data_IF_269522291466
#
_entry.id   IF_269522291466
#
_cell.length_a   1.000
_cell.length_b   1.000
_cell.length_c   1.000
_cell.angle_alpha   90.00
_cell.angle_beta   90.00
_cell.angle_gamma   90.00
#
_symmetry.space_group_name_H-M   'P 1'
#
loop_
_entity.id
_entity.type
_entity.pdbx_description
1 polymer ?
#
# COMPACT_ATOMS: atom_id res chain seq x y z
N UNK A 1 -9.97 1.50 -4.68
CA UNK A 1 -8.96 1.56 -5.90
C UNK A 1 -7.99 2.38 -4.97
N UNK A 2 -6.83 2.52 -4.63
CA UNK A 2 -5.71 3.34 -4.34
C UNK A 2 -4.41 3.18 -5.19
N UNK A 3 -4.10 2.13 -6.17
CA UNK A 3 -3.12 2.06 -6.67
C UNK A 3 -2.58 3.15 -7.31
N UNK A 4 -3.36 4.39 -7.60
CA UNK A 4 -2.96 5.31 -8.26
C UNK A 4 -3.04 6.61 -7.51
N UNK A 5 -2.59 6.10 -5.93
CA UNK A 5 -2.78 7.72 -4.98
C UNK A 5 -1.34 7.81 -4.70
N UNK A 6 -0.97 8.41 -4.23
CA UNK A 6 0.53 9.23 -4.28
C UNK A 6 0.88 8.17 -2.81
N UNK A 7 2.03 8.04 -3.17
CA UNK A 7 3.32 6.73 -2.14
C UNK A 7 4.28 7.94 -2.30
N UNK A 8 5.04 8.22 -1.05
CA UNK A 8 6.14 8.94 -0.60
C UNK A 8 7.35 7.46 -0.57
N UNK A 9 8.68 7.83 -1.24
CA UNK A 9 9.72 6.92 -1.20
C UNK A 9 10.65 7.39 0.14
N UNK A 10 10.75 6.51 0.74
CA UNK A 10 11.88 6.40 1.83
C UNK A 10 12.89 5.90 1.88
N UNK A 11 14.37 5.69 2.53
CA UNK A 11 15.41 5.77 1.75
C UNK A 11 16.58 4.88 3.12
N UNK A 12 16.88 4.08 3.55
CA UNK A 12 17.87 3.90 4.43
C UNK A 12 19.38 3.03 4.25
N UNK A 13 20.18 3.98 4.28
CA UNK A 13 21.62 2.73 3.73
C UNK A 13 22.09 1.72 4.41
N UNK A 14 21.13 1.19 5.61
CA UNK A 14 21.29 0.03 5.98
C UNK A 14 20.27 0.03 6.63
N UNK A 15 20.27 -1.52 7.80
CA UNK A 15 19.23 -1.67 8.80
C UNK A 15 18.95 -1.00 9.96
N UNK A 16 20.19 -0.47 10.39
CA UNK A 16 20.70 0.21 11.48
C UNK A 16 20.46 1.92 10.96
N UNK A 17 21.06 2.48 10.07
CA UNK A 17 20.85 4.04 9.71
C UNK A 17 19.13 4.45 9.79
N UNK A 18 19.12 5.48 10.19
CA UNK A 18 17.50 5.90 9.91
C UNK A 18 16.74 5.58 9.03
N UNK A 19 15.58 6.28 8.73
CA UNK A 19 14.87 6.36 7.24
C UNK A 19 15.34 8.36 7.07
N UNK A 20 16.00 7.95 5.46
CA UNK A 20 15.46 9.38 5.27
C UNK A 20 14.75 9.49 3.90
N UNK A 21 13.65 10.91 3.32
CA UNK A 21 12.99 11.24 2.15
C UNK A 21 14.08 11.42 1.02
N UNK A 22 13.32 11.00 0.01
CA UNK A 22 13.74 10.82 -1.37
C UNK A 22 12.86 11.58 -2.17
N UNK A 23 13.58 13.10 -1.89
CA UNK A 23 12.98 14.26 -3.12
C UNK A 23 13.80 13.65 -4.57
N UNK A 24 12.91 14.55 -5.32
CA UNK A 24 13.17 14.56 -6.37
C UNK A 24 13.40 16.32 -6.91
N UNK A 25 14.63 16.50 -7.68
CA UNK A 25 15.44 17.11 -8.02
C UNK A 25 15.39 17.42 -9.54
N UNK A 26 15.07 18.61 -9.83
CA UNK A 26 15.34 18.67 -11.47
C UNK A 26 17.02 19.92 -11.02
N UNK A 27 17.76 19.14 -11.95
CA UNK A 27 19.29 19.82 -12.28
C UNK A 27 18.95 20.74 -13.66
N UNK A 28 19.39 22.31 -13.44
CA UNK A 28 19.63 22.93 -13.88
C UNK A 28 20.31 23.16 -15.21
N UNK A 29 21.06 22.78 -15.55
CA UNK A 29 21.50 22.11 -16.92
C UNK A 29 21.41 21.01 -18.29
N UNK A 30 20.34 20.41 -17.35
CA UNK A 30 19.81 18.87 -18.11
C UNK A 30 18.21 18.83 -18.01
N UNK A 31 17.64 18.39 -18.28
CA UNK A 31 16.43 18.04 -18.34
C UNK A 31 16.36 16.66 -17.67
N UNK A 32 17.30 15.85 -16.84
CA UNK A 32 17.58 14.75 -15.58
C UNK A 32 17.20 15.22 -14.56
N UNK A 33 16.34 14.17 -14.23
CA UNK A 33 15.52 14.20 -12.62
C UNK A 33 16.99 13.49 -11.90
N UNK A 34 17.11 13.97 -10.06
CA UNK A 34 17.75 12.93 -9.85
C UNK A 34 17.32 12.98 -8.36
N UNK A 35 17.43 12.18 -7.61
CA UNK A 35 17.10 11.68 -6.14
C UNK A 35 17.97 12.85 -4.92
N UNK A 36 17.57 13.00 -3.93
CA UNK A 36 18.21 14.11 -3.39
C UNK A 36 17.85 13.06 -2.23
N UNK A 37 19.15 12.75 -1.29
CA UNK A 37 18.25 12.37 -0.03
C UNK A 37 18.18 13.12 1.40
N UNK A 38 16.64 13.31 2.40
CA UNK A 38 16.74 14.44 3.52
C UNK A 38 16.49 13.69 4.40
N UNK A 39 17.22 14.20 5.61
CA UNK A 39 16.23 13.67 7.32
C UNK A 39 14.94 13.77 7.02
N UNK A 40 14.68 12.38 7.73
CA UNK A 40 12.92 12.25 8.08
C UNK A 40 12.15 13.74 8.86
N UNK A 41 11.72 14.55 7.62
CA UNK A 41 11.09 16.03 8.31
C UNK A 41 9.47 15.67 8.26
N UNK A 42 8.62 15.17 7.06
CA UNK A 42 7.16 15.43 6.76
C UNK A 42 6.58 14.16 7.86
N UNK A 43 5.26 15.02 8.43
CA UNK A 43 4.58 14.22 9.50
C UNK A 43 4.06 13.42 9.00
N UNK A 44 3.29 13.05 7.71
CA UNK A 44 2.62 12.09 7.48
C UNK A 44 3.36 10.40 6.74
N UNK A 45 4.31 11.03 6.28
CA UNK A 45 5.50 9.76 5.93
C UNK A 45 5.86 9.32 7.39
N UNK A 46 6.44 10.06 8.67
CA UNK A 46 6.69 9.75 9.89
C UNK A 46 5.30 8.57 10.56
N UNK A 47 4.54 9.21 10.17
CA UNK A 47 3.02 8.18 10.15
C UNK A 47 2.96 7.19 9.99
N UNK A 48 2.88 7.28 8.73
CA UNK A 48 3.00 6.18 8.10
C UNK A 48 4.01 5.03 8.07
N UNK A 49 5.43 5.39 8.35
CA UNK A 49 6.59 4.32 9.11
C UNK A 49 5.97 4.22 10.21
N UNK A 50 5.72 4.99 11.53
CA UNK A 50 4.93 4.04 12.81
C UNK A 50 4.33 2.99 12.43
N UNK A 51 3.14 3.17 11.47
CA UNK A 51 2.15 2.44 11.35
C UNK A 51 2.71 1.19 11.23
N UNK A 52 3.79 1.18 9.78
CA UNK A 52 4.20 0.13 9.05
C UNK A 52 4.61 -1.05 10.17
N UNK A 53 5.75 -0.25 10.82
CA UNK A 53 7.06 -0.75 11.84
C UNK A 53 5.90 -1.43 13.15
N UNK A 54 4.63 -0.83 13.01
CA UNK A 54 4.28 -1.71 14.29
C UNK A 54 3.41 -3.12 13.88
N UNK A 55 3.51 -3.13 12.45
CA UNK A 55 2.65 -4.16 12.21
C UNK A 55 3.64 -5.28 11.86
N UNK A 56 5.17 -4.78 11.33
CA UNK A 56 6.28 -5.35 11.71
C UNK A 56 6.23 -6.36 12.86
N UNK A 57 6.48 -5.78 14.03
CA UNK A 57 6.78 -6.06 15.41
C UNK A 57 5.28 -7.31 15.85
N UNK A 58 4.07 -6.49 15.44
CA UNK A 58 2.98 -7.86 15.64
C UNK A 58 2.81 -9.01 14.83
N UNK A 59 3.41 -8.72 13.67
CA UNK A 59 3.64 -10.15 12.44
C UNK A 59 4.60 -11.10 13.00
N UNK A 60 5.53 -10.57 13.90
CA UNK A 60 6.78 -11.14 14.12
C UNK A 60 6.29 -11.76 15.48
N UNK A 61 5.59 -11.34 16.13
CA UNK A 61 5.39 -11.72 17.60
C UNK A 61 4.46 -12.81 17.24
N UNK A 62 3.84 -12.92 16.36
CA UNK A 62 2.31 -13.98 15.91
C UNK A 62 3.25 -14.90 15.07
N UNK A 63 3.91 -14.95 13.92
CA UNK A 63 4.58 -15.94 13.56
C UNK A 63 5.18 -16.96 13.95
N UNK A 64 6.30 -16.28 14.81
CA UNK A 64 7.31 -17.12 15.80
C UNK A 64 8.50 -17.22 14.53
N UNK A 65 8.52 -16.43 13.44
CA UNK A 65 9.42 -16.50 12.70
C UNK A 65 10.63 -16.07 12.64
N UNK A 66 12.29 -16.28 13.03
CA UNK A 66 13.25 -15.52 12.85
C UNK A 66 13.88 -15.33 11.59
N UNK A 67 13.07 -13.89 11.29
CA UNK A 67 13.60 -13.60 9.73
C UNK A 67 14.84 -12.55 10.25
N UNK A 68 15.25 -12.24 11.38
CA UNK A 68 16.33 -10.92 11.43
C UNK A 68 17.55 -11.33 12.17
N UNK A 69 18.14 -12.33 11.87
CA UNK A 69 19.71 -13.18 12.31
C UNK A 69 20.71 -12.75 10.55
N UNK A 70 19.98 -13.11 9.73
CA UNK A 70 20.97 -12.66 8.50
C UNK A 70 21.13 -10.70 7.79
N UNK A 71 20.08 -10.07 8.24
CA UNK A 71 19.93 -9.17 7.74
C UNK A 71 20.94 -8.08 8.69
N UNK A 72 21.77 -8.76 9.65
CA UNK A 72 23.11 -8.12 10.51
C UNK A 72 24.11 -8.36 9.92
N UNK A 73 24.22 -9.61 8.95
CA UNK A 73 25.47 -9.86 8.72
C UNK A 73 26.37 -9.20 7.56
N UNK A 74 24.90 -8.51 6.82
CA UNK A 74 25.21 -8.10 5.51
C UNK A 74 24.03 -6.57 5.68
N UNK A 75 24.73 -5.53 6.25
CA UNK A 75 24.20 -4.22 5.66
C UNK A 75 23.79 -3.73 4.48
N UNK A 76 22.54 -4.04 4.19
CA UNK A 76 22.03 -3.39 2.69
C UNK A 76 21.28 -2.17 2.33
N UNK A 77 21.16 -1.44 1.42
CA UNK A 77 20.40 -0.19 0.98
C UNK A 77 19.00 -0.73 1.45
N UNK A 78 18.04 0.00 1.95
CA UNK A 78 16.77 -0.07 1.47
C UNK A 78 16.44 0.91 1.04
N UNK A 79 14.97 0.51 0.35
CA UNK A 79 14.03 1.75 -0.42
C UNK A 79 12.10 0.89 -0.19
N UNK A 80 11.84 1.96 0.06
CA UNK A 80 10.47 1.59 0.56
C UNK A 80 9.68 3.18 -0.07
N UNK A 81 8.02 2.13 -0.64
CA UNK A 81 7.25 2.91 -1.12
C UNK A 81 6.70 2.62 -0.05
N UNK A 82 5.76 4.24 0.33
CA UNK A 82 4.58 4.53 1.63
C UNK A 82 3.32 5.08 0.90
N UNK A 83 2.24 4.25 0.78
CA UNK A 83 1.40 4.62 0.87
C UNK A 83 0.11 5.81 1.39
N UNK A 84 1.13 6.91 1.83
CA UNK A 84 0.93 8.41 2.31
C UNK A 84 -0.60 9.17 1.87
N UNK A 85 -0.53 8.96 0.40
CA UNK A 85 -2.03 9.24 -0.27
C UNK A 85 -3.27 8.04 0.08
N UNK A 86 -3.40 7.16 0.51
CA UNK A 86 -4.00 6.27 1.02
C UNK A 86 -4.30 6.28 2.54
N UNK A 87 -3.03 6.77 3.19
CA UNK A 87 -3.22 7.01 4.68
C UNK A 87 -4.14 8.59 5.14
N UNK A 88 -3.31 9.31 3.78
CA UNK A 88 -4.63 10.60 3.89
C UNK A 88 -5.91 10.79 3.90
N UNK A 89 -5.90 9.86 2.97
CA UNK A 89 -7.58 9.68 2.59
C UNK A 89 -8.30 8.15 4.03
N UNK A 90 -7.65 7.77 4.52
CA UNK A 90 -8.46 6.95 5.25
C UNK A 90 -8.65 8.29 6.13
N UNK A 91 -7.70 9.11 6.71
CA UNK A 91 -7.57 9.72 7.68
C UNK A 91 -9.08 11.45 7.39
N UNK A 92 -8.94 11.32 6.21
CA UNK A 92 -10.19 12.27 6.29
C UNK A 92 -11.58 11.28 5.78
N UNK A 93 -11.40 10.04 5.57
CA UNK A 93 -12.77 9.48 5.65
C UNK A 93 -13.56 8.87 7.17
N UNK A 94 -12.46 8.83 7.50
CA UNK A 94 -12.41 8.18 9.31
C UNK A 94 -13.21 10.07 10.34
N UNK A 95 -12.24 10.97 9.71
CA UNK A 95 -13.08 12.06 10.61
C UNK A 95 -14.20 12.25 10.18
N UNK A 96 -14.80 12.49 8.34
CA UNK A 96 -16.13 12.66 8.45
C UNK A 96 -16.90 11.67 8.76
N UNK A 97 -16.71 10.21 8.58
CA UNK A 97 -17.41 9.18 8.49
C UNK A 97 -17.48 8.15 9.17
N UNK A 98 -16.63 8.16 10.67
CA UNK A 98 -16.56 7.45 11.65
C UNK A 98 -17.77 5.95 11.97
N UNK A 99 -18.55 5.98 10.89
CA UNK A 99 -19.40 4.72 10.75
C UNK A 99 -19.52 3.92 9.43
N UNK A 100 -18.72 4.70 9.09
CA UNK A 100 -18.56 4.44 7.25
C UNK A 100 -18.56 2.17 7.59
N UNK A 101 -19.11 1.94 6.58
CA UNK A 101 -18.37 0.25 5.81
C UNK A 101 -17.50 0.36 4.89
N UNK A 102 -16.38 0.55 4.76
CA UNK A 102 -15.74 0.09 3.50
C UNK A 102 -15.36 -0.66 2.79
N UNK A 103 -15.88 -0.56 1.54
CA UNK A 103 -15.41 -1.95 0.28
C UNK A 103 -14.49 -0.56 -0.49
N UNK A 104 -12.83 -1.87 -0.46
CA UNK A 104 -11.75 -1.38 -1.24
C UNK A 104 -11.41 -2.35 -2.13
N UNK A 105 -10.78 -2.44 -3.79
CA UNK A 105 -10.43 -3.44 -4.30
C UNK A 105 -9.30 -2.86 -4.92
N UNK A 106 -8.17 -3.76 -5.53
CA UNK A 106 -6.73 -3.50 -5.50
C UNK A 106 -5.90 -4.68 -5.83
N UNK A 107 -5.39 -4.06 -6.80
CA UNK A 107 -3.66 -4.90 -6.89
C UNK A 107 -2.66 -5.12 -5.99
N UNK A 108 -2.71 -6.42 -5.62
CA UNK A 108 -1.96 -6.76 -4.39
C UNK A 108 -0.72 -6.76 -5.26
N UNK A 109 -0.15 -7.43 -6.38
CA UNK A 109 1.03 -7.23 -6.67
C UNK A 109 1.15 -6.70 -8.44
N UNK A 110 2.17 -5.96 -8.60
CA UNK A 110 2.14 -5.75 -9.86
C UNK A 110 3.46 -6.81 -10.70
N UNK A 111 3.09 -7.20 -12.02
CA UNK A 111 3.81 -8.42 -12.73
C UNK A 111 4.88 -7.49 -13.18
N UNK A 112 6.33 -7.80 -13.31
CA UNK A 112 7.25 -7.00 -14.03
C UNK A 112 7.93 -5.76 -13.64
N UNK A 113 7.82 -5.41 -12.39
CA UNK A 113 8.26 -4.12 -11.49
C UNK A 113 9.89 -4.33 -11.63
N UNK A 114 10.31 -3.43 -12.30
CA UNK A 114 11.89 -2.85 -12.14
C UNK A 114 12.01 -2.24 -11.54
N UNK A 115 10.82 -0.92 -10.67
CA UNK A 115 11.74 -0.12 -9.91
C UNK A 115 12.03 -0.40 -8.77
N UNK A 116 12.79 0.01 -7.99
CA UNK A 116 13.51 -0.61 -6.67
C UNK A 116 12.48 -0.62 -5.57
N UNK A 117 12.62 -1.40 -4.74
CA UNK A 117 12.40 -0.93 -3.29
C UNK A 117 11.41 -1.82 -3.01
N UNK A 118 11.06 -2.09 -1.92
CA UNK A 118 9.60 -2.66 -1.20
C UNK A 118 7.82 -1.55 -1.85
N UNK A 119 7.17 -2.50 -2.34
CA UNK A 119 6.02 -2.11 -2.39
C UNK A 119 6.35 -0.96 -4.10
N UNK A 120 7.51 -0.93 -4.73
CA UNK A 120 7.57 -0.53 -5.94
C UNK A 120 6.41 -0.36 -6.96
N UNK A 121 6.23 0.99 -7.57
CA UNK A 121 5.54 0.83 -8.54
C UNK A 121 5.39 0.28 -9.48
N UNK A 122 4.81 0.31 -10.86
CA UNK A 122 4.92 -0.25 -12.32
C UNK A 122 4.50 0.91 -12.79
N UNK A 123 6.02 1.57 -13.86
CA UNK A 123 5.70 3.15 -14.24
C UNK A 123 5.80 2.68 -15.64
N UNK A 124 4.67 3.09 -16.29
CA UNK A 124 4.54 2.29 -17.63
C UNK A 124 4.00 3.40 -18.77
N UNK A 125 4.20 3.47 -19.92
CA UNK A 125 4.24 4.82 -21.11
C UNK A 125 3.58 3.63 -22.22
N UNK A 126 2.05 4.31 -22.45
CA UNK A 126 1.41 3.51 -23.85
C UNK A 126 1.11 4.13 -25.05
N UNK A 127 2.25 3.61 -25.88
CA UNK A 127 2.37 4.53 -27.21
C UNK A 127 1.68 3.50 -28.40
N UNK A 128 0.83 4.09 -29.24
CA UNK A 128 0.70 2.72 -30.39
C UNK A 128 -0.05 1.88 -30.10
N UNK A 129 -0.71 1.38 -28.83
CA UNK A 129 -1.42 0.15 -28.67
C UNK A 129 -0.42 -0.82 -27.49
N UNK A 130 0.71 -0.01 -27.47
CA UNK A 130 2.04 -0.75 -27.02
C UNK A 130 2.48 -0.50 -25.67
N UNK A 131 2.72 -1.30 -24.81
CA UNK A 131 2.98 -0.63 -22.96
C UNK A 131 4.61 -0.96 -23.24
N UNK A 132 5.17 0.23 -22.60
CA UNK A 132 6.80 0.06 -22.59
C UNK A 132 6.83 0.47 -21.06
N UNK A 133 7.59 -0.59 -19.88
CA UNK A 133 7.97 -0.46 -18.97
C UNK A 133 8.98 0.05 -18.81
N UNK A 134 9.50 1.39 -17.45
CA UNK A 134 10.24 1.91 -17.21
C UNK A 134 11.35 1.36 -16.19
N UNK A 135 12.27 1.45 -16.22
CA UNK A 135 13.44 0.60 -15.22
C UNK A 135 13.82 1.60 -13.96
N UNK A 136 13.65 3.10 -14.36
CA UNK A 136 13.50 4.02 -13.30
C UNK A 136 12.37 4.89 -13.29
N UNK A 137 11.68 5.23 -12.26
CA UNK A 137 10.46 6.34 -12.48
C UNK A 137 11.21 7.84 -12.63
N UNK A 138 12.35 7.66 -12.44
CA UNK A 138 12.83 9.39 -13.19
C UNK A 138 12.88 9.60 -14.51
N UNK A 139 13.31 8.16 -15.40
CA UNK A 139 12.75 8.22 -16.57
C UNK A 139 11.77 8.90 -17.17
N UNK A 140 10.28 8.45 -16.26
CA UNK A 140 9.09 8.65 -16.57
C UNK A 140 9.17 10.26 -16.97
N UNK A 141 8.29 10.25 -18.01
CA UNK A 141 7.34 11.50 -18.64
C UNK A 141 6.14 11.95 -17.82
N UNK A 142 5.28 12.71 -18.62
CA UNK A 142 4.62 12.90 -17.82
C UNK A 142 3.30 12.50 -19.41
N UNK A 143 3.32 11.63 -19.54
CA UNK A 143 2.57 10.63 -20.32
C UNK A 143 2.84 9.40 -19.81
N UNK A 144 3.80 8.67 -19.07
CA UNK A 144 3.66 7.86 -18.12
C UNK A 144 2.52 7.42 -16.99
N UNK A 145 1.75 6.25 -16.73
CA UNK A 145 0.59 5.81 -15.92
C UNK A 145 1.96 5.46 -14.90
N UNK A 146 1.63 5.46 -13.56
CA UNK A 146 1.87 4.94 -12.32
C UNK A 146 1.03 4.31 -11.40
N UNK A 147 1.38 3.00 -11.17
CA UNK A 147 0.46 2.08 -10.51
C UNK A 147 1.33 1.46 -9.13
N UNK A 148 0.69 1.87 -8.03
CA UNK A 148 1.34 1.02 -6.68
C UNK A 148 0.55 -0.32 -6.59
N UNK A 149 1.10 -1.45 -6.23
CA UNK A 149 0.59 -2.63 -5.30
C UNK A 149 0.01 -1.69 -3.76
N UNK A 150 -1.01 -2.61 -4.00
CA UNK A 150 -1.83 -2.45 -2.46
C UNK A 150 -0.98 -3.24 -1.52
N UNK A 151 -0.33 -3.17 -0.09
CA UNK A 151 -0.68 -3.94 1.01
C UNK A 151 -1.91 -4.03 1.63
N UNK A 152 -2.24 -5.17 1.70
CA UNK A 152 -3.53 -5.07 2.07
C UNK A 152 -3.47 -5.59 4.06
N UNK A 153 -2.79 -5.95 4.64
CA UNK A 153 -2.03 -5.29 5.70
C UNK A 153 -1.55 -3.98 6.45
N UNK A 154 -0.83 -3.56 5.30
CA UNK A 154 -0.64 -2.30 5.92
C UNK A 154 -2.00 -1.62 5.71
N UNK A 155 -3.08 -1.57 4.95
CA UNK A 155 -3.90 -1.11 4.70
C UNK A 155 -4.88 -0.86 5.89
N UNK A 156 -5.03 -2.73 6.38
CA UNK A 156 -6.10 -2.83 7.77
C UNK A 156 -5.38 -2.00 8.68
N UNK A 157 -4.13 -2.27 8.99
CA UNK A 157 -3.61 -1.34 10.31
C UNK A 157 -3.29 0.61 9.93
N UNK A 158 -3.89 0.40 8.44
CA UNK A 158 -3.67 1.85 8.23
C UNK A 158 -5.16 2.47 8.46
N UNK A 159 -6.30 1.65 8.20
CA UNK A 159 -7.50 1.79 8.47
C UNK A 159 -8.09 2.04 10.34
N UNK A 160 -6.96 0.67 10.70
CA UNK A 160 -7.53 0.65 12.21
C UNK A 160 -6.84 2.04 12.88
N UNK A 161 -6.00 2.81 12.59
CA UNK A 161 -5.07 3.64 12.83
C UNK A 161 -6.13 5.26 12.98
N UNK A 162 -6.46 4.95 11.49
CA UNK A 162 -7.33 6.24 11.84
C UNK A 162 -8.65 6.49 12.32
N UNK A 163 -9.22 4.55 12.63
CA UNK A 163 -10.48 4.96 13.12
C UNK A 163 -10.41 4.58 14.93
N UNK A 164 -9.24 5.53 15.24
CA UNK A 164 -7.93 5.38 16.63
C UNK A 164 -8.36 4.36 17.72
N UNK A 165 -8.40 3.23 17.02
CA UNK A 165 -8.17 2.24 17.56
C UNK A 165 -6.39 1.80 17.41
N UNK A 166 -5.76 2.06 16.75
CA UNK A 166 -4.32 1.63 17.34
C UNK A 166 -3.83 2.84 18.56
N UNK A 167 -4.28 4.10 18.14
CA UNK A 167 -3.72 5.27 18.86
C UNK A 167 -3.98 4.72 20.07
N UNK A 168 -5.23 4.05 20.43
CA UNK A 168 -5.56 3.73 21.57
C UNK A 168 -4.40 3.04 22.73
N UNK A 169 -4.07 2.03 21.60
CA UNK A 169 -2.56 1.01 22.58
C UNK A 169 -1.66 1.46 22.91
N UNK A 170 -1.23 2.87 22.24
CA UNK A 170 0.21 3.77 22.58
C UNK A 170 -0.45 4.94 23.65
N UNK A 171 -1.81 5.15 23.80
CA UNK A 171 -2.10 6.40 24.66
C UNK A 171 -3.63 5.97 25.37
N UNK A 172 -3.34 5.80 26.79
CA UNK A 172 -4.23 5.02 27.52
C UNK A 172 -5.90 6.54 27.60
N UNK A 173 -5.35 7.89 27.05
CA UNK A 173 -6.22 9.12 27.32
C UNK A 173 -6.91 9.62 26.70
N UNK A 174 -7.01 8.98 25.05
CA UNK A 174 -7.45 9.07 23.68
C UNK A 174 -9.28 8.74 23.94
N UNK A 175 -10.10 9.68 23.27
CA UNK A 175 -11.94 8.94 22.79
C UNK A 175 -11.20 7.49 21.72
N UNK A 176 -11.89 6.68 22.69
CA UNK A 176 -11.92 5.15 22.34
C UNK A 176 -12.88 4.96 21.01
N UNK A 177 -11.77 4.82 19.91
CA UNK A 177 -11.34 3.92 18.90
C UNK A 177 -12.16 2.54 18.95
N UNK A 178 -12.68 2.01 18.74
CA UNK A 178 -12.90 0.20 18.75
C UNK A 178 -12.29 -0.42 17.44
N UNK A 179 -11.79 -1.67 17.61
CA UNK A 179 -11.45 -2.25 16.43
C UNK A 179 -12.18 -2.86 15.68
N UNK A 180 -12.05 -2.55 14.17
CA UNK A 180 -13.03 -2.35 13.14
C UNK A 180 -12.83 -4.16 12.87
N UNK A 181 -13.82 -4.63 12.44
CA UNK A 181 -14.23 -5.83 11.47
C UNK A 181 -13.81 -5.84 10.13
N UNK A 182 -12.48 -6.72 9.62
CA UNK A 182 -11.87 -6.50 8.45
C UNK A 182 -11.75 -7.91 7.76
N UNK A 183 -11.79 -7.90 6.53
CA UNK A 183 -12.16 -9.09 5.70
C UNK A 183 -11.10 -8.70 4.32
N UNK A 184 -10.18 -9.65 4.01
CA UNK A 184 -9.54 -9.34 2.67
C UNK A 184 -9.65 -10.72 2.09
N UNK A 185 -10.53 -11.00 0.98
CA UNK A 185 -10.32 -11.52 -0.24
C UNK A 185 -10.00 -11.91 -1.18
N UNK A 186 -9.32 -12.86 -2.01
CA UNK A 186 -9.09 -12.83 -3.12
C UNK A 186 -10.28 -12.69 -4.28
N UNK A 187 -10.54 -12.11 -5.19
CA UNK A 187 -11.21 -11.49 -6.24
C UNK A 187 -11.98 -12.35 -6.65
N UNK A 188 -11.43 -13.89 -6.82
CA UNK A 188 -12.74 -15.23 -7.01
C UNK A 188 -13.67 -15.04 -5.82
N UNK A 189 -13.27 -15.49 -4.67
CA UNK A 189 -13.67 -15.84 -3.48
C UNK A 189 -14.86 -14.67 -2.93
N UNK A 190 -14.50 -13.47 -3.22
CA UNK A 190 -15.24 -12.35 -3.15
C UNK A 190 -16.19 -12.33 -4.26
N UNK A 191 -15.92 -12.49 -5.66
CA UNK A 191 -17.11 -13.00 -6.89
C UNK A 191 -18.09 -14.13 -6.65
N UNK A 192 -17.03 -15.46 -6.30
CA UNK A 192 -18.05 -16.63 -5.83
C UNK A 192 -19.03 -16.26 -4.77
N UNK A 193 -19.17 -15.28 -3.74
CA UNK A 193 -20.22 -14.85 -2.89
C UNK A 193 -20.65 -14.00 -3.24
N UNK A 194 -20.52 -12.79 -3.87
CA UNK A 194 -21.38 -11.62 -4.13
C UNK A 194 -21.77 -11.52 -5.47
N UNK A 195 -20.83 -12.24 -6.72
CA UNK A 195 -20.99 -11.85 -7.91
C UNK A 195 -21.94 -12.63 -8.88
N UNK A 196 -22.64 -13.57 -8.44
CA UNK A 196 -23.74 -14.10 -9.14
C UNK A 196 -22.79 -14.98 -10.40
N UNK A 197 -21.70 -15.61 -10.46
CA UNK A 197 -21.19 -16.02 -11.01
C UNK A 197 -21.75 -17.34 -12.25
N UNK A 198 -22.53 -17.81 -11.85
CA UNK A 198 -23.40 -18.19 -12.82
C UNK A 198 -24.30 -17.44 -13.70
N UNK A 199 -24.30 -15.79 -13.84
CA UNK A 199 -24.47 -15.26 -14.62
C UNK A 199 -23.67 -14.63 -15.86
N UNK A 200 -22.73 -14.49 -15.19
CA UNK A 200 -21.00 -14.47 -16.00
C UNK A 200 -20.09 -15.16 -16.96
N UNK A 201 -20.52 -16.63 -16.45
CA UNK A 201 -19.94 -17.46 -17.32
C UNK A 201 -20.66 -17.82 -18.97
N UNK A 202 -19.46 -17.38 -19.82
CA UNK A 202 -19.51 -17.28 -21.09
C UNK A 202 -19.85 -18.82 -22.22
N UNK A 203 -20.20 -19.29 -22.94
CA UNK A 203 -20.48 -20.13 -23.71
C UNK A 203 -19.46 -21.21 -23.61
N UNK A 204 -18.06 -20.82 -23.39
CA UNK A 204 -16.75 -21.98 -23.18
C UNK A 204 -16.47 -22.18 -22.38
N UNK A 205 -17.27 -21.99 -20.98
CA UNK A 205 -16.76 -22.27 -19.75
C UNK A 205 -15.95 -21.06 -19.03
N UNK A 206 -15.31 -20.28 -19.45
CA UNK A 206 -14.10 -18.62 -19.18
C UNK A 206 -15.65 -18.05 -17.98
N UNK A 207 -15.02 -17.33 -17.18
CA UNK A 207 -15.63 -16.35 -16.77
C UNK A 207 -14.83 -15.20 -16.24
N UNK A 208 -15.00 -14.05 -16.70
CA UNK A 208 -14.18 -12.93 -16.08
C UNK A 208 -13.84 -12.84 -14.87
N UNK A 209 -15.08 -12.84 -14.51
CA UNK A 209 -15.14 -12.32 -12.76
C UNK A 209 -14.25 -13.34 -12.08
N UNK A 210 -14.29 -14.52 -12.19
CA UNK A 210 -13.44 -15.70 -11.48
C UNK A 210 -11.92 -15.87 -11.74
N UNK A 211 -12.30 -15.71 -13.10
CA UNK A 211 -10.61 -16.49 -13.95
C UNK A 211 -9.62 -15.10 -14.29
N UNK A 212 -9.67 -13.77 -14.09
CA UNK A 212 -9.07 -12.54 -14.64
C UNK A 212 -9.21 -12.01 -12.86
N UNK A 213 -7.55 -11.10 -13.58
CA UNK A 213 -7.59 -10.18 -12.25
C UNK A 213 -7.27 -11.18 -11.19
N UNK A 214 -6.85 -12.06 -11.02
CA UNK A 214 -5.99 -13.13 -9.91
C UNK A 214 -4.64 -12.32 -9.10
N UNK A 215 -4.41 -11.47 -9.34
CA UNK A 215 -3.83 -10.43 -8.65
C UNK A 215 -4.27 -8.99 -8.04
N UNK A 216 -5.53 -9.23 -7.64
CA UNK A 216 -6.56 -8.22 -6.66
C UNK A 216 -7.05 -9.14 -6.18
N UNK A 217 -7.00 -8.53 -5.51
CA UNK A 217 -7.63 -8.25 -3.52
C UNK A 217 -9.58 -7.26 -3.30
N UNK A 218 -10.33 -7.76 -2.45
CA UNK A 218 -11.01 -7.26 -1.83
C UNK A 218 -10.92 -6.63 -0.65
N UNK A 219 -10.84 -5.98 0.14
CA UNK A 219 -10.51 -5.56 1.32
C UNK A 219 -12.05 -4.77 2.10
N UNK A 220 -12.63 -5.50 2.71
CA UNK A 220 -13.52 -5.04 3.46
C UNK A 220 -13.35 -4.70 4.77
N UNK A 221 -14.41 -2.93 5.29
CA UNK A 221 -13.82 -3.21 6.87
C UNK A 221 -15.59 -2.48 7.23
N UNK A 222 -15.68 -2.82 8.44
CA UNK A 222 -17.15 -2.62 9.08
C UNK A 222 -16.66 -2.12 10.63
N UNK A 223 -17.76 -1.35 11.02
CA UNK A 223 -17.71 -1.17 12.28
C UNK A 223 -18.51 -1.85 13.02
N UNK A 224 -17.81 -2.55 14.88
CA UNK A 224 -18.29 -3.34 15.51
C UNK A 224 -19.00 -3.71 16.05
N UNK A 225 -20.88 -2.28 16.07
CA UNK A 225 -21.42 -1.92 16.26
C UNK A 225 -22.44 -1.67 15.27
N UNK A 226 -22.66 -2.78 14.32
CA UNK A 226 -23.89 -2.44 13.41
C UNK A 226 -25.27 -3.70 14.03
N UNK A 227 -25.44 -2.98 15.48
CA UNK A 227 -26.75 -3.28 16.08
C UNK A 227 -27.53 -2.99 15.01
N UNK A 228 -28.50 -4.06 14.69
CA UNK A 228 -30.15 -3.77 14.28
C UNK A 228 -30.90 -2.96 15.20
#
# INVERSE_FOLDING_TARGET
>A
VFDNLPHDLIYSENQVSPWMEVWVEKQHDRETLTELYKPLEDPLITRCIEIMEFDEYHNTQRSGMLKNIWSKVFPKPRRCWLPTGCLKLLEVLHDALPKMSLIASDFTFLPDVKVPGERAPLVSTKKDGSSTDYGNYLDAKGDADIFFPTDFLLLECMDHYCSGWLKMQKDKSSKQGKKRRTLTLDTSSFMEEFGLPTKTRTKDGYNPLLDDFKNTKFYLSVPTHNTK
#
